data_IF_950608481071
#
_entry.id   IF_950608481071
#
_cell.length_a   1.000
_cell.length_b   1.000
_cell.length_c   1.000
_cell.angle_alpha   90.00
_cell.angle_beta   90.00
_cell.angle_gamma   90.00
#
_symmetry.space_group_name_H-M   'P 1'
#
loop_
_entity.id
_entity.type
_entity.pdbx_description
1 polymer ?
#
# COMPACT_ATOMS: atom_id res chain seq x y z
N UNK A 1 -13.45 -14.10 13.60
CA UNK A 1 -12.24 -14.29 13.38
C UNK A 1 -11.55 -12.90 13.54
N UNK A 2 -10.31 -12.83 13.84
CA UNK A 2 -9.56 -11.27 13.86
C UNK A 2 -9.40 -11.08 12.36
N UNK A 3 -8.36 -11.56 12.06
CA UNK A 3 -8.67 -11.25 10.22
C UNK A 3 -10.04 -11.14 9.71
N UNK A 4 -11.00 -11.33 9.62
CA UNK A 4 -12.22 -10.98 9.25
C UNK A 4 -12.37 -10.36 9.77
N UNK A 5 -12.40 -9.75 11.05
CA UNK A 5 -13.14 -8.49 11.58
C UNK A 5 -11.69 -7.20 11.08
N UNK A 6 -10.70 -7.48 10.78
CA UNK A 6 -9.97 -6.24 10.46
C UNK A 6 -9.97 -6.21 9.09
N UNK A 7 -10.45 -6.86 8.20
CA UNK A 7 -10.68 -6.84 6.99
C UNK A 7 -12.09 -5.79 7.06
N UNK A 8 -13.08 -5.84 7.60
CA UNK A 8 -14.22 -5.52 7.68
C UNK A 8 -14.22 -4.09 8.08
N UNK A 9 -12.89 -3.57 8.93
CA UNK A 9 -12.63 -2.29 9.63
C UNK A 9 -12.10 -1.56 8.27
N UNK A 10 -11.52 -2.69 7.04
CA UNK A 10 -10.14 -1.92 6.56
C UNK A 10 -11.45 -1.48 5.48
N UNK A 11 -12.39 -2.14 4.97
CA UNK A 11 -13.15 -2.14 3.79
C UNK A 11 -13.88 -0.87 4.60
N UNK A 12 -14.72 -0.30 5.53
CA UNK A 12 -15.68 0.13 5.86
C UNK A 12 -14.65 1.47 5.73
N UNK A 13 -13.88 1.82 6.37
CA UNK A 13 -12.48 2.63 6.21
C UNK A 13 -12.14 3.13 4.98
N UNK A 14 -12.46 2.22 4.06
CA UNK A 14 -11.77 2.66 2.49
C UNK A 14 -12.81 2.64 1.31
N UNK A 15 -14.14 2.46 1.99
CA UNK A 15 -15.70 2.80 0.99
C UNK A 15 -15.36 4.21 0.45
N UNK A 16 -16.00 3.96 -0.64
CA UNK A 16 -15.68 5.02 -1.84
C UNK A 16 -14.82 5.85 -2.09
N UNK A 17 -13.14 5.29 -1.70
CA UNK A 17 -12.09 5.87 -2.07
C UNK A 17 -11.58 5.19 -3.15
N UNK A 18 -11.80 4.15 -3.63
CA UNK A 18 -11.05 3.67 -5.08
C UNK A 18 -9.92 2.26 -3.98
N UNK A 19 -9.90 3.05 -2.77
CA UNK A 19 -8.72 1.76 -2.34
C UNK A 19 -9.75 0.30 -2.23
N UNK A 20 -8.97 -0.80 -2.57
CA UNK A 20 -9.88 -2.41 -2.57
C UNK A 20 -8.87 -2.99 -1.65
N UNK A 21 -10.14 -3.63 -0.95
CA UNK A 21 -9.61 -4.42 -0.06
C UNK A 21 -9.67 -6.20 -0.14
N UNK A 22 -8.35 -7.14 -0.25
CA UNK A 22 -8.94 -8.26 -0.51
C UNK A 22 -7.82 -8.94 0.62
N UNK A 23 -8.22 -10.39 0.51
CA UNK A 23 -7.32 -11.37 1.25
C UNK A 23 -6.29 -12.38 0.23
N UNK A 24 -5.69 -12.64 0.32
CA UNK A 24 -4.34 -12.99 -0.55
C UNK A 24 -4.48 -14.87 0.20
N UNK A 25 -4.28 -15.58 -0.56
CA UNK A 25 -4.31 -16.96 -1.04
C UNK A 25 -3.25 -17.29 0.32
N UNK A 26 -2.32 -17.13 0.66
CA UNK A 26 -1.56 -17.38 2.07
C UNK A 26 -2.19 -16.34 3.21
N UNK A 27 -3.42 -16.19 3.29
CA UNK A 27 -3.86 -15.50 4.47
C UNK A 27 -3.69 -14.06 5.17
N UNK A 28 -3.01 -12.91 4.00
CA UNK A 28 -2.74 -11.47 4.71
C UNK A 28 -4.33 -10.86 3.59
N UNK A 29 -4.22 -9.69 4.35
CA UNK A 29 -4.96 -8.74 3.73
C UNK A 29 -4.26 -8.01 2.77
N UNK A 30 -4.46 -7.78 1.54
CA UNK A 30 -3.90 -6.80 0.79
C UNK A 30 -5.21 -5.23 0.49
N UNK A 31 -4.35 -4.44 0.89
CA UNK A 31 -4.92 -3.34 0.52
C UNK A 31 -4.20 -2.54 -0.94
N UNK A 32 -4.93 -2.33 -1.91
CA UNK A 32 -4.55 -1.83 -3.12
C UNK A 32 -4.69 -0.13 -3.69
N UNK A 33 -3.80 0.37 -3.30
CA UNK A 33 -4.07 2.29 -2.98
C UNK A 33 -3.58 2.65 -4.27
N UNK A 34 -4.54 3.20 -5.39
CA UNK A 34 -4.01 3.89 -6.44
C UNK A 34 -3.05 5.22 -6.01
N UNK A 35 -1.92 5.35 -6.70
CA UNK A 35 -1.11 6.28 -6.78
C UNK A 35 -2.05 7.63 -7.07
N UNK A 36 -3.08 7.30 -7.61
CA UNK A 36 -3.35 8.71 -8.11
C UNK A 36 -3.66 9.88 -7.17
N UNK A 37 -5.09 9.09 -5.64
CA UNK A 37 -5.72 9.20 -5.03
C UNK A 37 -4.71 9.55 -3.72
N UNK A 38 -3.11 9.28 -3.93
CA UNK A 38 -2.23 9.48 -2.57
C UNK A 38 -1.43 10.35 -2.73
N UNK A 39 -0.96 10.59 -4.32
CA UNK A 39 0.21 11.40 -4.51
C UNK A 39 0.13 12.27 -5.73
N UNK A 40 0.75 13.08 -5.71
CA UNK A 40 0.47 14.42 -6.87
C UNK A 40 1.38 13.70 -8.03
N UNK A 41 1.96 13.68 -9.28
CA UNK A 41 2.15 13.13 -10.10
C UNK A 41 4.15 13.59 -9.87
N UNK A 42 4.80 12.11 -9.60
CA UNK A 42 6.29 12.50 -9.62
C UNK A 42 6.31 12.80 -7.93
N UNK A 43 5.48 12.81 -7.35
CA UNK A 43 5.53 13.41 -5.43
C UNK A 43 5.11 11.98 -4.86
N UNK A 44 6.15 12.44 -3.77
CA UNK A 44 5.65 11.13 -2.72
C UNK A 44 5.14 11.64 -1.30
N UNK A 45 5.08 12.87 -1.23
CA UNK A 45 4.42 13.40 -0.21
C UNK A 45 3.03 13.04 -0.31
N UNK A 46 2.76 12.51 1.02
CA UNK A 46 0.82 11.87 1.40
C UNK A 46 0.29 13.24 0.49
N UNK A 47 -0.40 13.27 -0.01
CA UNK A 47 -2.08 14.24 -0.43
C UNK A 47 -2.90 14.16 0.71
N UNK A 48 -3.52 15.37 1.33
CA UNK A 48 -4.09 15.48 1.97
C UNK A 48 -5.23 14.76 2.16
N UNK A 49 -6.08 15.43 1.02
CA UNK A 49 -7.34 14.45 0.82
C UNK A 49 -7.24 12.64 1.35
N UNK A 50 -6.19 12.03 1.48
CA UNK A 50 -5.76 10.93 1.59
C UNK A 50 -5.44 10.85 3.02
N UNK A 51 -5.08 11.48 3.80
CA UNK A 51 -4.73 11.68 5.41
C UNK A 51 -5.86 10.84 6.37
N UNK A 52 -7.04 11.50 6.42
CA UNK A 52 -7.95 10.76 6.68
C UNK A 52 -8.13 8.76 6.72
N UNK A 53 -7.68 8.63 5.32
CA UNK A 53 -7.73 6.93 5.11
C UNK A 53 -6.75 6.30 6.02
N UNK A 54 -5.30 7.23 5.81
CA UNK A 54 -4.35 6.55 6.69
C UNK A 54 -4.03 6.46 7.97
N UNK A 55 -4.96 7.52 8.26
CA UNK A 55 -5.47 7.59 9.98
C UNK A 55 -6.14 6.46 10.27
N UNK A 56 -7.26 6.12 9.79
CA UNK A 56 -7.91 5.01 10.15
C UNK A 56 -7.72 3.32 10.26
N UNK A 57 -5.95 3.43 9.03
CA UNK A 57 -6.01 2.04 8.96
C UNK A 57 -4.85 1.92 9.76
N UNK A 58 -4.36 3.71 10.53
CA UNK A 58 -3.05 3.28 11.50
C UNK A 58 -4.20 2.78 12.81
N UNK A 59 -5.41 3.54 12.98
CA UNK A 59 -6.10 2.73 13.86
C UNK A 59 -6.44 1.37 14.42
N UNK A 60 -6.78 0.90 12.93
CA UNK A 60 -6.65 -0.45 12.90
C UNK A 60 -5.43 -1.18 13.47
N UNK A 61 -4.36 -1.08 12.92
CA UNK A 61 -3.04 -1.77 13.17
C UNK A 61 -3.10 -1.34 14.54
N UNK A 62 -3.32 -0.41 15.25
CA UNK A 62 -3.04 0.01 17.04
C UNK A 62 -4.37 -1.47 17.42
N UNK A 63 -5.07 -1.37 17.25
CA UNK A 63 -6.01 -2.50 17.66
C UNK A 63 -5.26 -3.72 16.89
N UNK A 64 -4.62 -3.94 16.23
CA UNK A 64 -4.32 -5.48 16.36
C UNK A 64 -2.98 -5.37 15.72
N UNK A 65 -2.44 -5.42 17.26
CA UNK A 65 -0.75 -4.99 18.08
C UNK A 65 0.24 -5.80 16.95
N UNK A 66 -0.32 -6.68 17.44
CA UNK A 66 1.06 -7.96 16.58
C UNK A 66 0.78 -8.18 15.38
N UNK A 67 0.37 -7.35 14.27
CA UNK A 67 -0.12 -7.86 13.13
C UNK A 67 1.47 -6.97 12.06
N UNK A 68 2.18 -7.59 10.89
CA UNK A 68 2.76 -7.26 10.06
C UNK A 68 2.53 -6.74 8.71
N UNK A 69 3.32 -5.58 8.73
CA UNK A 69 3.26 -5.07 7.24
C UNK A 69 4.13 -4.29 6.40
N UNK A 70 3.88 -4.82 5.06
CA UNK A 70 4.76 -4.72 3.89
C UNK A 70 4.15 -3.41 3.35
N UNK A 71 4.69 -2.69 2.67
CA UNK A 71 4.12 -1.82 1.94
C UNK A 71 5.03 -1.52 0.52
N UNK A 72 4.45 -1.81 -1.06
CA UNK A 72 5.16 -1.95 -1.85
C UNK A 72 4.42 -1.03 -2.89
N UNK A 73 5.51 -0.11 -3.53
CA UNK A 73 4.99 0.69 -4.43
C UNK A 73 5.60 0.38 -6.15
N UNK A 74 4.44 0.87 -6.69
CA UNK A 74 4.64 0.62 -8.03
C UNK A 74 4.54 1.65 -9.33
N UNK A 75 5.05 1.89 -10.28
CA UNK A 75 4.81 2.83 -11.22
C UNK A 75 4.45 1.94 -12.42
N UNK A 76 3.68 3.11 -13.45
CA UNK A 76 3.55 2.24 -14.81
C UNK A 76 4.99 2.69 -15.55
N UNK A 77 5.03 1.97 -16.57
CA UNK A 77 6.02 2.68 -17.41
C UNK A 77 6.64 3.73 -18.20
N UNK A 78 5.92 4.63 -17.65
CA UNK A 78 6.69 5.60 -18.17
C UNK A 78 7.62 6.56 -17.54
N UNK A 79 8.75 6.93 -17.77
CA UNK A 79 9.88 7.80 -17.56
C UNK A 79 10.84 6.15 -17.14
N UNK A 80 11.89 6.68 -16.81
CA UNK A 80 13.06 5.91 -16.75
C UNK A 80 13.04 5.11 -15.50
N UNK A 81 13.61 3.78 -15.25
CA UNK A 81 14.11 3.15 -14.24
C UNK A 81 15.06 4.25 -13.41
N UNK A 82 15.79 5.43 -13.10
CA UNK A 82 16.49 5.86 -12.39
C UNK A 82 15.69 6.91 -11.73
N UNK A 83 14.34 7.04 -11.97
CA UNK A 83 13.20 8.58 -11.53
C UNK A 83 12.01 7.12 -10.84
N UNK A 84 11.79 6.19 -11.75
CA UNK A 84 10.58 5.28 -11.25
C UNK A 84 10.77 4.17 -9.96
N UNK A 85 12.34 3.56 -10.12
CA UNK A 85 12.39 3.06 -9.02
C UNK A 85 12.81 3.36 -7.18
N UNK A 86 13.55 4.74 -7.99
CA UNK A 86 13.39 5.32 -6.23
C UNK A 86 12.21 5.96 -5.64
N UNK A 87 11.28 6.40 -6.79
CA UNK A 87 9.89 7.28 -6.65
C UNK A 87 9.02 5.86 -5.77
N UNK A 88 9.02 4.52 -6.29
CA UNK A 88 8.13 3.89 -5.87
C UNK A 88 8.70 3.64 -4.32
N UNK A 89 10.03 3.37 -3.66
CA UNK A 89 10.24 3.49 -2.86
C UNK A 89 9.94 4.21 -1.84
N UNK A 90 10.26 5.44 -2.43
CA UNK A 90 10.13 6.56 -1.78
C UNK A 90 8.39 6.75 -1.39
N UNK A 91 7.34 6.35 -1.87
CA UNK A 91 6.49 6.60 -2.12
C UNK A 91 5.70 5.84 -0.98
N UNK A 92 6.41 4.14 -1.16
CA UNK A 92 6.19 2.88 0.22
C UNK A 92 7.14 4.01 1.49
N UNK A 93 8.14 4.60 1.44
CA UNK A 93 8.53 4.83 2.88
C UNK A 93 7.28 6.02 3.24
N UNK A 94 6.84 6.80 2.04
CA UNK A 94 6.07 7.93 2.83
C UNK A 94 4.69 7.38 3.64
N UNK A 95 4.28 6.62 3.08
CA UNK A 95 3.22 5.84 3.81
C UNK A 95 3.84 5.26 4.88
N UNK A 96 4.75 4.65 5.23
CA UNK A 96 5.47 3.91 6.35
C UNK A 96 4.72 4.80 7.76
N UNK A 97 6.06 6.20 6.91
CA UNK A 97 6.40 7.21 7.97
C UNK A 97 5.31 8.18 8.44
N UNK A 98 4.46 8.17 7.67
CA UNK A 98 2.95 8.24 7.80
C UNK A 98 1.73 8.20 8.87
N UNK A 99 2.19 6.81 9.09
CA UNK A 99 1.97 5.49 9.96
C UNK A 99 2.18 6.13 11.27
N UNK A 100 3.80 5.82 11.14
CA UNK A 100 4.96 6.20 12.33
C UNK A 100 4.67 6.98 12.64
N UNK A 101 4.07 8.59 12.55
CA UNK A 101 3.47 9.54 12.96
C UNK A 101 2.14 9.32 14.05
N UNK A 102 1.55 8.65 13.25
CA UNK A 102 0.41 7.95 13.78
C UNK A 102 0.31 6.59 14.84
N UNK A 103 1.48 6.54 15.27
CA UNK A 103 1.81 5.42 16.58
C UNK A 103 1.52 4.00 16.25
N UNK A 104 1.99 3.72 14.80
CA UNK A 104 2.59 2.27 14.11
C UNK A 104 4.14 2.29 14.37
N UNK A 105 4.58 1.84 15.39
CA UNK A 105 5.79 1.55 15.00
C UNK A 105 6.77 1.35 13.38
N UNK A 106 7.46 1.57 13.06
CA UNK A 106 8.67 1.32 11.72
C UNK A 106 8.75 -0.08 12.08
N UNK A 107 9.25 -0.46 13.42
CA UNK A 107 9.86 -1.84 13.20
C UNK A 107 8.79 -3.05 12.82
N UNK A 108 7.62 -2.82 12.67
CA UNK A 108 6.49 -3.11 12.29
C UNK A 108 6.23 -3.23 10.52
N UNK A 109 6.89 -2.56 9.72
CA UNK A 109 6.31 -1.94 8.63
C UNK A 109 7.77 -2.07 8.32
N UNK A 110 8.05 -3.33 6.80
CA UNK A 110 8.75 -3.07 5.77
C UNK A 110 8.25 -2.08 4.48
N UNK A 111 9.42 -1.88 3.53
CA UNK A 111 8.84 -1.23 2.21
C UNK A 111 9.86 -1.37 1.38
N UNK A 112 9.17 -2.00 0.01
CA UNK A 112 10.01 -1.79 -1.18
C UNK A 112 9.54 -0.95 -2.29
N UNK A 113 10.53 -0.81 -2.95
CA UNK A 113 9.84 -0.46 -4.58
C UNK A 113 10.43 -1.48 -5.52
N UNK A 114 9.23 -1.53 -6.56
CA UNK A 114 9.51 -2.18 -7.34
C UNK A 114 9.18 -1.73 -9.10
N UNK A 115 9.20 -0.48 -9.15
CA UNK A 115 9.48 0.24 -9.66
C UNK A 115 8.12 -0.13 -10.99
N UNK A 116 8.20 0.12 -12.41
CA UNK A 116 7.79 -0.75 -13.87
C UNK A 116 7.17 -2.05 -13.54
N UNK A 117 8.38 -2.53 -12.89
CA UNK A 117 8.67 -4.16 -13.37
C UNK A 117 7.42 -5.53 -13.06
N UNK A 118 6.26 -4.81 -11.99
CA UNK A 118 5.53 -5.38 -11.58
C UNK A 118 4.00 -5.35 -11.95
N UNK A 119 3.28 -5.09 -13.63
CA UNK A 119 2.45 -4.50 -13.71
C UNK A 119 0.97 -5.35 -13.85
N UNK A 120 -0.32 -4.43 -13.05
CA UNK A 120 -1.43 -5.65 -13.22
C UNK A 120 -2.19 -5.37 -14.29
N UNK A 121 -1.72 -4.29 -15.58
CA UNK A 121 -2.75 -4.05 -15.88
C UNK A 121 -1.84 -3.24 -17.60
N UNK A 122 -2.29 -2.92 -18.45
CA UNK A 122 -1.65 -2.68 -19.84
C UNK A 122 -1.49 -1.40 -20.03
N UNK A 123 0.01 -1.37 -19.88
CA UNK A 123 0.61 0.43 -19.79
C UNK A 123 0.26 0.85 -21.23
N UNK A 124 -0.02 0.60 -22.56
CA UNK A 124 -0.29 1.16 -23.52
C UNK A 124 -1.80 1.83 -23.54
N UNK A 125 -2.56 1.76 -22.08
CA UNK A 125 -4.16 2.96 -21.89
C UNK A 125 -3.47 3.62 -20.87
N UNK A 126 -4.33 4.40 -20.88
CA UNK A 126 -4.50 5.49 -20.11
C UNK A 126 -5.20 4.99 -18.44
N UNK A 127 -6.04 3.84 -18.93
CA UNK A 127 -6.80 3.19 -17.61
C UNK A 127 -5.49 2.39 -17.03
N UNK A 128 -5.12 1.76 -17.68
CA UNK A 128 -3.76 0.74 -17.59
C UNK A 128 -3.11 1.22 -16.43
N UNK A 129 -2.41 2.20 -17.21
CA UNK A 129 -0.91 2.98 -16.41
C UNK A 129 -1.53 3.50 -15.07
N UNK A 130 -3.15 4.03 -14.93
CA UNK A 130 -3.62 4.25 -13.53
C UNK A 130 -3.33 3.01 -12.32
N UNK A 131 -3.77 2.01 -13.27
CA UNK A 131 -4.19 1.00 -12.18
C UNK A 131 -2.40 0.50 -12.01
N UNK A 132 -2.01 0.40 -12.74
CA UNK A 132 0.06 0.28 -12.53
C UNK A 132 0.28 1.02 -11.22
N UNK A 133 -0.15 2.21 -11.42
CA UNK A 133 0.70 3.32 -10.29
C UNK A 133 -0.21 3.29 -9.02
N UNK A 134 -0.24 2.36 -7.94
CA UNK A 134 -0.51 2.09 -7.12
C UNK A 134 0.75 1.42 -5.94
N UNK A 135 0.00 1.69 -4.51
CA UNK A 135 1.06 0.70 -3.35
C UNK A 135 0.38 -0.27 -2.99
N UNK A 136 0.77 -1.37 -2.77
CA UNK A 136 0.04 -2.53 -2.33
C UNK A 136 0.75 -2.82 -0.73
N UNK A 137 -0.59 -2.81 0.10
CA UNK A 137 -0.45 -2.62 1.60
C UNK A 137 -0.76 -4.09 1.88
N UNK A 138 -0.07 -5.04 2.45
CA UNK A 138 0.27 -6.42 3.10
C UNK A 138 0.22 -6.36 4.54
N UNK A 139 -0.48 -7.22 5.09
CA UNK A 139 -1.64 -7.50 6.45
C UNK A 139 -0.82 -8.72 7.04
N UNK A 140 -0.10 -8.81 7.81
CA UNK A 140 -0.03 -10.44 8.18
C UNK A 140 -0.19 -10.60 9.63
N UNK A 141 -1.33 -11.39 9.84
CA UNK A 141 -1.00 -11.63 11.29
C UNK A 141 0.37 -12.24 12.33
N UNK A 142 0.29 -11.78 13.12
CA UNK A 142 1.68 -12.80 14.43
C UNK A 142 1.75 -14.16 13.98
N UNK A 143 3.13 -14.68 13.48
CA UNK A 143 3.60 -15.95 13.23
C UNK A 143 3.45 -15.88 11.59
N UNK A 144 3.07 -14.97 10.85
CA UNK A 144 2.91 -15.32 9.31
C UNK A 144 4.36 -14.57 8.75
N UNK A 145 4.60 -15.14 7.62
CA UNK A 145 6.48 -14.66 7.23
C UNK A 145 5.89 -13.06 6.36
N UNK A 146 6.85 -12.28 6.69
CA UNK A 146 6.42 -10.48 6.17
C UNK A 146 7.18 -10.58 5.40
N UNK A 147 7.75 -11.05 4.39
CA UNK A 147 8.46 -11.32 3.60
C UNK A 147 7.32 -10.86 2.31
N UNK A 148 7.53 -9.95 1.27
CA UNK A 148 6.64 -9.22 -0.17
C UNK A 148 6.76 -10.58 -0.75
N UNK A 149 5.28 -11.03 -1.34
CA UNK A 149 4.54 -12.47 -2.19
C UNK A 149 5.52 -11.78 -3.47
N UNK A 150 5.83 -12.93 -4.19
CA UNK A 150 6.71 -13.32 -5.27
C UNK A 150 6.08 -12.67 -6.06
N UNK A 151 6.56 -12.43 -7.09
CA UNK A 151 6.32 -11.79 -8.52
C UNK A 151 5.57 -11.90 -9.21
N UNK A 152 4.32 -11.22 -9.80
CA UNK A 152 3.52 -12.05 -10.64
C UNK A 152 3.55 -12.21 -11.82
#
# INVERSE_FOLDING_TARGET
>A
KKMQRQKEQMEAATAGTGVTVSQTADNRLMLNIPSDISFDTNRYDIKPDFRPVLDQFASSLQDNPGTRITIIGHTDSTGSDAINNPLSLDRAASARDYLAARGVATSRVAVDGRGEYEPIADNSTLEGRARNRRIEVFVAEPGTAQAPPAAR
#
